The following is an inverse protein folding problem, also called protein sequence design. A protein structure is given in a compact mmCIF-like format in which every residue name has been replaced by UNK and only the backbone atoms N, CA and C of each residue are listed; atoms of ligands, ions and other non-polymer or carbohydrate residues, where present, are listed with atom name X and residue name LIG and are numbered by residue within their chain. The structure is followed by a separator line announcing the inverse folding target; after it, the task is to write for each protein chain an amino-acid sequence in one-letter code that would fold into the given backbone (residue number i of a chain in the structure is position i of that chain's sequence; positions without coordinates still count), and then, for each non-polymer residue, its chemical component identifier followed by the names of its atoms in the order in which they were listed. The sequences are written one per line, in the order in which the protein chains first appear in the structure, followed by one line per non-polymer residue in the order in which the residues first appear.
data_IF_387610395640
#
_entry.id   IF_387610395640
#
_cell.length_a   1.000
_cell.length_b   1.000
_cell.length_c   1.000
_cell.angle_alpha   90.00
_cell.angle_beta   90.00
_cell.angle_gamma   90.00
#
_symmetry.space_group_name_H-M   'P 1'
#
loop_
_entity.id
_entity.type
_entity.pdbx_description
1 polymer ?
#
# COMPACT_ATOMS: atom_id res chain seq x y z
N UNK A 1 -24.82 23.34 17.47
CA UNK A 1 -24.13 21.63 16.64
C UNK A 1 -22.95 21.28 17.51
N UNK A 2 -22.85 20.08 18.65
CA UNK A 2 -21.86 19.63 19.35
C UNK A 2 -21.18 18.93 18.43
N UNK A 3 -19.60 19.51 18.42
CA UNK A 3 -18.88 19.12 17.16
C UNK A 3 -18.37 17.80 18.06
N UNK A 4 -18.61 16.44 17.34
CA UNK A 4 -17.75 15.15 17.78
C UNK A 4 -16.27 15.21 18.15
N UNK A 5 -15.64 15.80 19.19
CA UNK A 5 -14.63 15.39 19.14
C UNK A 5 -13.87 13.87 19.71
N UNK A 6 -12.63 13.44 18.39
CA UNK A 6 -12.32 12.10 19.26
C UNK A 6 -11.94 11.87 20.38
N UNK A 7 -12.37 10.91 20.45
CA UNK A 7 -12.16 10.01 22.13
C UNK A 7 -10.28 9.67 22.17
N UNK A 8 -9.30 9.89 20.76
CA UNK A 8 -8.29 9.48 21.19
C UNK A 8 -7.51 11.22 21.95
N UNK A 9 -6.45 10.63 22.46
CA UNK A 9 -5.77 11.95 23.17
C UNK A 9 -4.63 12.41 22.40
N UNK A 10 -4.40 11.85 20.81
CA UNK A 10 -3.67 12.45 20.09
C UNK A 10 -4.95 12.33 18.72
N UNK A 11 -4.15 13.39 17.97
CA UNK A 11 -5.01 13.09 16.61
C UNK A 11 -4.25 11.99 15.49
N UNK A 12 -5.29 11.30 14.66
CA UNK A 12 -4.96 10.07 13.90
C UNK A 12 -4.96 10.53 11.87
N UNK A 13 -4.19 11.64 11.62
CA UNK A 13 -4.15 11.86 10.56
C UNK A 13 -3.49 10.89 9.55
N UNK A 14 -4.54 10.74 8.48
CA UNK A 14 -3.91 9.70 7.45
C UNK A 14 -4.20 10.42 6.22
N UNK A 15 -2.35 10.49 5.22
CA UNK A 15 -2.51 11.04 4.42
C UNK A 15 -2.40 9.63 2.70
N UNK A 16 -3.30 9.35 2.28
CA UNK A 16 -3.37 8.43 1.21
C UNK A 16 -3.07 9.24 -0.24
N UNK A 17 -2.09 8.50 -1.04
CA UNK A 17 -2.31 8.64 -2.10
C UNK A 17 -2.02 7.34 -3.05
N UNK A 18 -2.68 7.55 -3.92
CA UNK A 18 -1.99 6.26 -4.96
C UNK A 18 -2.47 6.40 -6.25
N UNK A 19 -1.88 6.03 -7.19
CA UNK A 19 -1.26 5.98 -8.56
C UNK A 19 -1.45 5.15 -9.27
N UNK A 20 -2.03 5.14 -10.87
CA UNK A 20 -2.47 3.48 -11.46
C UNK A 20 -2.02 4.09 -12.90
N UNK A 21 -1.24 3.41 -13.75
CA UNK A 21 -1.14 3.58 -15.06
C UNK A 21 -1.24 2.37 -15.58
N UNK A 22 -1.79 2.56 -16.76
CA UNK A 22 -1.79 1.30 -17.19
C UNK A 22 -2.28 1.76 -19.07
N UNK A 23 -1.39 0.43 -19.87
CA UNK A 23 -1.03 0.90 -20.95
C UNK A 23 -1.71 -0.22 -22.22
N UNK A 24 -2.29 -0.63 -23.13
CA UNK A 24 -1.97 -1.78 -23.63
C UNK A 24 -2.10 -1.60 -25.20
N UNK A 25 -1.03 -1.96 -26.48
CA UNK A 25 -1.10 -2.00 -27.52
C UNK A 25 -1.32 -3.46 -27.87
N UNK A 26 -1.58 -3.48 -29.43
CA UNK A 26 -1.68 -4.60 -30.30
C UNK A 26 -1.28 -4.26 -31.80
N UNK A 27 -0.24 -5.57 -32.38
CA UNK A 27 0.17 -5.32 -33.32
C UNK A 27 -0.62 -5.81 -34.21
N UNK A 28 -0.44 -6.15 -35.78
CA UNK A 28 -0.94 -6.89 -36.64
C UNK A 28 0.22 -7.28 -37.21
N UNK A 29 0.37 -8.88 -37.02
CA UNK A 29 2.06 -9.25 -37.74
C UNK A 29 1.48 -10.03 -39.08
N UNK A 30 0.26 -9.85 -39.35
CA UNK A 30 0.02 -10.61 -40.58
C UNK A 30 -0.34 -12.12 -40.30
N UNK A 31 0.19 -12.88 -39.83
CA UNK A 31 0.49 -14.43 -39.61
C UNK A 31 -0.28 -14.22 -37.99
N UNK A 32 -0.35 -13.40 -36.80
CA UNK A 32 -0.79 -13.34 -35.79
C UNK A 32 -0.64 -11.86 -35.16
N UNK A 33 -1.64 -11.67 -33.79
CA UNK A 33 -2.21 -10.75 -33.49
C UNK A 33 -0.84 -10.57 -32.23
N UNK A 34 0.07 -9.58 -31.90
CA UNK A 34 0.51 -9.31 -30.93
C UNK A 34 -0.17 -8.29 -29.86
N UNK A 35 -0.59 -8.41 -28.63
CA UNK A 35 -0.69 -7.79 -27.40
C UNK A 35 0.12 -7.89 -26.87
N UNK A 36 0.34 -6.53 -26.30
CA UNK A 36 1.26 -6.00 -24.92
C UNK A 36 0.36 -4.87 -24.03
N UNK A 37 0.30 -5.38 -22.63
CA UNK A 37 -0.37 -5.35 -21.55
C UNK A 37 0.52 -4.36 -20.46
N UNK A 38 0.83 -3.22 -20.06
CA UNK A 38 1.47 -2.77 -18.73
C UNK A 38 1.12 -2.09 -18.11
N UNK A 39 1.01 -2.01 -16.86
CA UNK A 39 0.63 -1.55 -15.83
C UNK A 39 1.83 -1.60 -14.37
N UNK A 40 1.39 -0.48 -13.90
CA UNK A 40 2.16 0.15 -12.80
C UNK A 40 0.86 0.61 -11.42
N UNK A 41 1.44 0.71 -10.58
CA UNK A 41 1.06 1.18 -9.30
C UNK A 41 1.67 1.37 -8.21
N UNK A 42 1.40 3.01 -7.68
CA UNK A 42 1.93 2.90 -6.73
C UNK A 42 1.38 4.00 -5.41
N UNK A 43 1.13 3.17 -3.91
CA UNK A 43 0.50 3.55 -3.50
C UNK A 43 1.34 3.55 -2.05
N UNK A 44 0.97 5.39 -1.75
CA UNK A 44 1.68 5.66 -0.46
C UNK A 44 0.79 6.03 0.87
N UNK A 45 0.60 5.73 2.38
CA UNK A 45 0.00 5.48 3.02
C UNK A 45 1.14 6.20 4.32
N UNK A 46 0.75 7.82 4.89
CA UNK A 46 1.33 8.18 6.27
C UNK A 46 0.34 8.30 7.19
N UNK A 47 0.70 7.80 7.94
CA UNK A 47 -0.05 7.56 9.43
C UNK A 47 0.25 7.46 10.73
N UNK A 48 -0.75 8.45 11.97
CA UNK A 48 -0.51 7.90 12.78
C UNK A 48 -1.83 7.41 13.76
N UNK A 49 -1.38 7.11 14.58
CA UNK A 49 -2.34 6.20 15.68
C UNK A 49 -1.87 6.49 17.25
N UNK A 50 -2.92 6.51 17.94
CA UNK A 50 -2.67 6.72 19.36
C UNK A 50 -2.71 5.10 19.90
N UNK A 51 -1.58 5.01 20.27
CA UNK A 51 -1.49 3.72 21.47
C UNK A 51 -1.34 3.94 22.96
N UNK A 52 -1.45 5.07 23.39
CA UNK A 52 -2.08 5.35 24.68
C UNK A 52 -2.38 4.37 25.49
N UNK A 53 -3.62 3.75 25.31
CA UNK A 53 -4.74 2.95 25.89
C UNK A 53 -4.46 1.77 25.65
N UNK A 54 -3.42 1.02 24.80
CA UNK A 54 -2.73 -0.29 24.58
C UNK A 54 -1.58 -0.11 25.70
N UNK A 55 -0.92 0.77 25.58
CA UNK A 55 0.45 0.61 26.25
C UNK A 55 0.55 0.68 27.91
N UNK A 56 -1.02 1.67 27.95
CA UNK A 56 -1.37 1.65 29.99
C UNK A 56 -1.79 -0.13 30.06
N UNK A 57 -2.08 -0.35 29.24
CA UNK A 57 -2.91 -2.17 29.33
C UNK A 57 -1.92 -3.33 29.09
N UNK A 58 -0.66 -2.68 29.04
CA UNK A 58 0.43 -3.73 29.15
C UNK A 58 1.48 -3.99 30.07
N UNK A 59 0.78 -3.07 31.47
CA UNK A 59 1.78 -3.34 32.72
C UNK A 59 2.95 -2.87 32.35
N UNK A 60 3.41 -2.18 31.92
CA UNK A 60 4.72 -1.47 31.75
C UNK A 60 4.70 -0.04 33.10
N UNK A 61 3.86 -0.33 33.62
CA UNK A 61 3.71 0.73 34.88
C UNK A 61 3.50 2.36 34.33
N UNK A 62 3.36 2.39 33.29
CA UNK A 62 2.53 3.67 32.22
C UNK A 62 1.25 3.79 33.35
N UNK A 63 0.64 2.83 33.72
CA UNK A 63 -0.77 3.84 34.55
C UNK A 63 -0.47 4.42 35.33
N UNK A 64 1.02 4.19 36.17
CA UNK A 64 1.19 5.23 37.10
C UNK A 64 1.40 6.51 36.76
N UNK A 65 1.33 7.26 35.28
CA UNK A 65 1.65 8.43 34.68
C UNK A 65 0.45 8.83 34.28
N UNK A 66 -0.32 9.66 35.03
CA UNK A 66 -1.70 10.33 34.26
C UNK A 66 -1.87 11.24 33.05
N UNK A 67 -0.93 11.32 32.79
CA UNK A 67 -0.55 12.20 31.68
C UNK A 67 0.15 11.53 30.48
N UNK A 68 0.22 10.13 30.61
CA UNK A 68 1.22 9.13 29.67
C UNK A 68 -0.09 9.30 28.39
N UNK A 69 0.85 9.72 27.08
CA UNK A 69 0.33 9.20 25.93
C UNK A 69 1.56 9.15 24.67
N UNK A 70 0.96 8.05 24.33
CA UNK A 70 1.93 7.57 23.09
C UNK A 70 1.36 7.34 21.77
N UNK A 71 2.12 7.35 20.56
CA UNK A 71 1.66 7.51 19.41
C UNK A 71 2.62 6.67 18.53
N UNK A 72 2.00 5.93 17.51
CA UNK A 72 3.18 5.88 16.36
C UNK A 72 3.22 6.40 15.01
N UNK A 73 4.10 6.14 14.14
CA UNK A 73 4.34 7.01 13.20
C UNK A 73 4.10 5.77 12.18
N UNK A 74 3.38 5.60 10.95
CA UNK A 74 3.34 4.66 10.27
C UNK A 74 3.69 5.47 8.64
N UNK A 75 4.37 4.70 8.06
CA UNK A 75 5.14 4.99 6.70
C UNK A 75 5.23 3.84 5.67
N UNK A 76 4.11 3.55 5.20
CA UNK A 76 4.24 2.76 3.67
C UNK A 76 4.35 3.01 2.76
N UNK A 77 4.74 1.94 1.91
CA UNK A 77 4.92 2.81 0.10
C UNK A 77 5.04 1.20 -0.69
N UNK A 78 3.73 0.75 -1.61
CA UNK A 78 3.54 -0.06 -2.15
C UNK A 78 3.98 0.36 -3.35
N UNK A 79 4.49 -0.48 -4.03
CA UNK A 79 4.55 -0.53 -5.77
C UNK A 79 4.55 -1.56 -6.25
N UNK A 80 3.89 -1.64 -7.31
CA UNK A 80 3.23 -2.93 -8.36
C UNK A 80 3.90 -2.45 -10.00
N UNK A 81 4.09 -3.46 -10.51
CA UNK A 81 4.60 -3.62 -11.73
C UNK A 81 3.90 -4.74 -12.52
N UNK A 82 3.51 -4.86 -13.74
CA UNK A 82 2.43 -6.09 -14.45
C UNK A 82 3.48 -5.53 -15.78
N UNK A 83 3.72 -6.87 -16.73
CA UNK A 83 3.43 -6.72 -17.92
C UNK A 83 3.36 -7.80 -18.53
N UNK A 84 2.21 -8.07 -19.78
CA UNK A 84 2.22 -9.28 -20.13
C UNK A 84 1.98 -9.46 -21.69
N UNK A 85 2.72 -9.76 -22.03
CA UNK A 85 2.45 -10.27 -23.86
C UNK A 85 1.84 -11.59 -23.78
N UNK A 86 1.02 -11.32 -25.09
CA UNK A 86 0.28 -12.17 -26.00
C UNK A 86 0.47 -12.43 -27.39
N UNK A 87 0.69 -13.37 -27.85
CA UNK A 87 0.73 -13.34 -29.46
C UNK A 87 -0.78 -14.70 -29.92
N UNK A 88 -1.59 -14.37 -30.68
CA UNK A 88 -2.49 -15.05 -30.94
C UNK A 88 -2.65 -15.24 -32.79
N UNK A 89 -2.68 -16.88 -33.08
CA UNK A 89 -2.42 -17.13 -34.44
C UNK A 89 -3.60 -16.83 -35.43
N UNK A 90 -3.81 -15.49 -36.46
CA UNK A 90 -4.34 -14.97 -37.53
C UNK A 90 -4.60 -15.94 -38.62
N UNK A 91 -5.77 -15.66 -39.51
CA UNK A 91 -5.93 -16.27 -40.32
C UNK A 91 -6.75 -18.08 -40.67
N UNK A 92 -7.13 -18.47 -42.20
CA UNK A 92 -7.45 -20.10 -42.27
C UNK A 92 -6.36 -21.25 -41.81
N UNK A 93 -6.04 -21.00 -40.90
CA UNK A 93 -4.66 -22.23 -40.96
C UNK A 93 -5.71 -23.20 -40.40
N UNK A 94 -5.18 -24.82 -40.37
CA UNK A 94 -5.83 -25.70 -40.33
C UNK A 94 -5.32 -26.23 -38.40
N UNK A 95 -4.16 -24.90 -38.18
CA UNK A 95 -3.81 -25.05 -36.32
C UNK A 95 -4.12 -23.37 -35.95
N UNK A 96 -4.46 -23.44 -35.12
CA UNK A 96 -4.44 -22.25 -33.96
C UNK A 96 -4.21 -22.24 -32.92
N UNK A 97 -3.41 -21.06 -32.72
CA UNK A 97 -2.63 -21.76 -31.41
C UNK A 97 -2.52 -19.46 -30.83
N UNK A 98 -2.10 -19.85 -29.34
CA UNK A 98 -2.13 -18.73 -28.30
C UNK A 98 -0.78 -19.24 -27.81
N UNK A 99 0.19 -18.25 -27.63
CA UNK A 99 1.30 -18.57 -26.70
C UNK A 99 1.08 -16.66 -25.59
N UNK A 100 2.01 -16.93 -24.80
CA UNK A 100 1.70 -15.95 -23.88
C UNK A 100 2.80 -15.59 -22.91
N UNK A 101 3.65 -14.68 -22.21
CA UNK A 101 4.23 -14.28 -20.92
C UNK A 101 4.11 -13.28 -20.33
N UNK A 102 3.74 -13.66 -19.57
CA UNK A 102 3.54 -12.64 -18.27
C UNK A 102 4.46 -12.36 -16.85
N UNK A 103 4.58 -11.42 -16.54
CA UNK A 103 5.91 -10.94 -15.60
C UNK A 103 4.68 -9.51 -14.34
N UNK A 104 4.85 -9.96 -13.30
CA UNK A 104 4.90 -9.15 -11.92
C UNK A 104 6.06 -9.45 -11.34
N UNK A 105 5.66 -7.66 -10.76
CA UNK A 105 6.54 -7.58 -9.42
C UNK A 105 5.84 -6.82 -8.70
N UNK A 106 6.34 -6.73 -7.14
CA UNK A 106 5.63 -6.13 -6.08
C UNK A 106 6.21 -5.79 -5.33
N UNK A 107 6.82 -4.60 -4.87
CA UNK A 107 7.86 -4.07 -3.73
C UNK A 107 7.13 -3.41 -2.62
N UNK A 108 7.36 -3.58 -1.50
CA UNK A 108 6.39 -3.37 -0.43
C UNK A 108 7.69 -2.36 0.83
N UNK A 109 7.55 -1.26 1.02
CA UNK A 109 8.14 -0.98 2.09
C UNK A 109 7.25 -0.43 3.02
N UNK A 110 7.68 -0.48 4.43
CA UNK A 110 6.30 -0.27 5.79
C UNK A 110 7.65 -0.09 6.56
N UNK A 111 7.28 1.36 7.53
CA UNK A 111 8.17 1.38 8.51
C UNK A 111 6.70 2.01 9.55
N UNK A 112 7.28 1.90 11.44
CA UNK A 112 6.15 2.19 12.34
C UNK A 112 7.36 2.34 13.29
N UNK A 113 6.77 3.41 14.09
CA UNK A 113 7.74 3.89 14.86
C UNK A 113 6.84 4.67 15.82
N UNK A 114 6.85 4.05 17.12
CA UNK A 114 6.41 4.43 18.53
C UNK A 114 7.05 5.46 18.92
N UNK A 115 6.66 6.42 19.36
CA UNK A 115 6.89 7.86 20.53
C UNK A 115 6.37 7.27 21.84
N UNK A 116 7.02 7.70 22.81
CA UNK A 116 6.45 7.77 24.32
C UNK A 116 7.37 9.03 24.60
N UNK A 117 6.75 9.58 25.39
CA UNK A 117 7.61 10.51 26.76
C UNK A 117 8.81 10.01 27.35
N UNK A 118 10.13 10.58 27.56
CA UNK A 118 10.98 10.92 28.23
C UNK A 118 10.09 10.68 29.99
N UNK A 119 9.70 9.00 30.62
CA UNK A 119 9.92 9.13 31.95
C UNK A 119 11.08 9.34 32.59
N UNK A 120 11.21 10.22 33.25
CA UNK A 120 12.14 10.17 34.17
C UNK A 120 11.06 10.66 35.48
N UNK A 121 11.36 9.70 36.40
CA UNK A 121 11.27 9.21 37.95
C UNK A 121 11.87 10.87 38.39
N UNK A 122 10.76 11.30 39.26
CA UNK A 122 11.16 12.52 40.27
C UNK A 122 11.49 11.47 41.45
#
# INVERSE_FOLDING_TARGET
MDKWQSLTRVPEPNELTNQLLALEASFDLGFAELTSATGASKYKALGHRDQTDLLIGLEYSYEAFPSFTAFTQEDREDKGFTQELRLVSKGDSALSWIVGAFYNKKDIDSSSKEFTPITTPT
#
